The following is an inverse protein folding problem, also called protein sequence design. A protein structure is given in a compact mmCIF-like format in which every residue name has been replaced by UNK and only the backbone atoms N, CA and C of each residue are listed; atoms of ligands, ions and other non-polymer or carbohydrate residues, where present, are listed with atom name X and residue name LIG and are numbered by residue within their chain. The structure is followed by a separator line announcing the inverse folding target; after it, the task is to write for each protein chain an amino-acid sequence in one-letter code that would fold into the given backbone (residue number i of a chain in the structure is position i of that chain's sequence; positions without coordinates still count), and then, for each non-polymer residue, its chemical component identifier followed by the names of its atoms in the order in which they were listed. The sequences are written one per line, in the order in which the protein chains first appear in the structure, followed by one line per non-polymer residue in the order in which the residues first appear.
data_IF_602325285430
#
_entry.id   IF_602325285430
#
_cell.length_a   1.000
_cell.length_b   1.000
_cell.length_c   1.000
_cell.angle_alpha   90.00
_cell.angle_beta   90.00
_cell.angle_gamma   90.00
#
_symmetry.space_group_name_H-M   'P 1'
#
loop_
_entity.id
_entity.type
_entity.pdbx_description
1 polymer ?
#
# COMPACT_ATOMS: atom_id res chain seq x y z
N UNK A 1 35.77 -6.57 24.67
CA UNK A 1 35.85 -5.62 23.93
C UNK A 1 36.34 -6.52 21.81
N UNK A 2 37.12 -7.19 21.82
CA UNK A 2 36.77 -7.63 20.60
C UNK A 2 35.97 -8.49 19.51
N UNK A 3 35.08 -8.89 20.16
CA UNK A 3 33.62 -9.66 19.39
C UNK A 3 32.39 -8.22 19.33
N UNK A 4 32.36 -7.66 20.24
CA UNK A 4 31.68 -6.56 19.85
C UNK A 4 32.27 -5.58 18.53
N UNK A 5 33.48 -5.11 18.21
CA UNK A 5 34.02 -4.54 17.52
C UNK A 5 33.51 -4.98 16.36
N UNK A 6 33.81 -6.51 16.44
CA UNK A 6 33.83 -7.26 14.60
C UNK A 6 32.10 -7.65 14.12
N UNK A 7 31.07 -7.61 15.35
CA UNK A 7 29.35 -7.63 15.42
C UNK A 7 29.09 -5.98 14.56
N UNK A 8 29.67 -5.11 15.09
CA UNK A 8 29.33 -3.81 14.34
C UNK A 8 30.24 -3.36 13.11
N UNK A 9 31.07 -4.00 12.77
CA UNK A 9 32.08 -4.12 11.57
C UNK A 9 31.13 -4.96 10.33
N UNK A 10 30.60 -6.05 10.37
CA UNK A 10 29.53 -7.33 10.02
C UNK A 10 28.32 -6.48 9.37
N UNK A 11 27.65 -5.75 10.63
CA UNK A 11 26.78 -4.85 10.52
C UNK A 11 26.73 -3.78 9.52
N UNK A 12 27.73 -2.65 9.84
CA UNK A 12 28.28 -1.78 8.55
C UNK A 12 28.32 -2.06 7.25
N UNK A 13 28.63 -3.30 6.90
CA UNK A 13 29.09 -4.17 6.20
C UNK A 13 27.95 -4.02 5.25
N UNK A 14 27.19 -4.61 6.06
CA UNK A 14 26.00 -5.46 5.79
C UNK A 14 24.68 -4.25 5.07
N UNK A 15 24.84 -3.16 5.87
CA UNK A 15 23.99 -1.54 5.56
C UNK A 15 24.75 -1.25 4.50
N UNK A 16 25.79 -0.95 4.14
CA UNK A 16 26.43 -0.66 3.00
C UNK A 16 26.42 -1.61 2.14
N UNK A 17 26.03 -2.51 1.65
CA UNK A 17 26.12 -3.87 0.71
C UNK A 17 24.48 -3.11 0.21
N UNK A 18 23.51 -3.34 1.46
CA UNK A 18 22.07 -2.95 1.13
C UNK A 18 21.84 -1.61 0.45
N UNK A 19 22.46 -0.73 1.17
CA UNK A 19 22.47 0.79 0.78
C UNK A 19 22.88 0.63 -0.80
N UNK A 20 23.83 -0.25 -1.33
CA UNK A 20 24.73 0.14 -2.76
C UNK A 20 23.37 -0.90 -3.66
N UNK A 21 23.31 -2.26 -3.17
CA UNK A 21 21.66 -2.72 -3.89
C UNK A 21 20.64 -1.57 -3.79
N UNK A 22 20.10 -1.10 -3.45
CA UNK A 22 19.21 -0.04 -3.28
C UNK A 22 19.16 1.02 -4.22
N UNK A 23 20.75 1.60 -4.07
CA UNK A 23 20.78 2.41 -5.14
C UNK A 23 20.79 1.94 -6.72
N UNK A 24 21.10 0.68 -6.97
CA UNK A 24 21.48 0.44 -7.92
C UNK A 24 19.92 -0.13 -8.65
N UNK A 25 18.83 -0.87 -7.94
CA UNK A 25 17.58 -0.68 -7.69
C UNK A 25 16.46 0.00 -8.38
N UNK A 26 17.09 1.37 -7.69
CA UNK A 26 16.51 2.98 -7.70
C UNK A 26 17.09 3.13 -9.48
N UNK A 27 17.95 2.90 -9.84
CA UNK A 27 18.37 3.68 -11.38
C UNK A 27 17.92 2.29 -12.37
N UNK A 28 17.80 0.94 -11.68
CA UNK A 28 17.12 0.34 -12.92
C UNK A 28 15.84 0.57 -12.75
N UNK A 29 14.71 1.09 -11.95
CA UNK A 29 13.66 1.68 -11.49
C UNK A 29 13.19 2.70 -12.60
N UNK A 30 14.68 3.98 -12.76
CA UNK A 30 14.28 5.19 -13.01
C UNK A 30 14.30 4.74 -14.49
N UNK A 31 15.27 3.81 -15.26
CA UNK A 31 15.09 3.25 -16.56
C UNK A 31 14.06 2.91 -16.67
N UNK A 32 13.27 2.20 -16.37
CA UNK A 32 12.25 1.15 -16.66
C UNK A 32 10.74 2.48 -16.39
N UNK A 33 10.82 3.47 -15.61
CA UNK A 33 10.00 4.00 -15.76
C UNK A 33 10.39 5.36 -16.55
N UNK A 34 11.21 5.57 -17.03
CA UNK A 34 11.80 6.22 -19.07
C UNK A 34 11.06 5.42 -19.69
N UNK A 35 11.68 4.47 -19.87
CA UNK A 35 11.05 3.20 -20.70
C UNK A 35 9.37 3.05 -20.99
N UNK A 36 8.77 3.38 -19.92
CA UNK A 36 6.92 3.05 -19.58
C UNK A 36 6.65 4.55 -19.99
N UNK A 37 7.41 5.59 -19.16
CA UNK A 37 7.09 6.45 -20.40
C UNK A 37 7.08 7.12 -21.74
N UNK A 38 8.15 6.60 -22.05
CA UNK A 38 8.15 6.98 -23.56
C UNK A 38 7.73 5.19 -24.47
N UNK A 39 7.01 4.62 -23.78
CA UNK A 39 6.13 3.62 -24.74
C UNK A 39 4.51 4.75 -24.48
N UNK A 40 4.03 4.89 -23.26
CA UNK A 40 3.22 5.77 -22.60
C UNK A 40 2.80 7.05 -24.10
N UNK A 41 3.70 7.61 -24.22
CA UNK A 41 3.37 8.54 -24.71
C UNK A 41 3.10 8.32 -25.98
N UNK A 42 4.24 7.02 -26.93
CA UNK A 42 3.90 7.10 -28.54
C UNK A 42 2.44 6.34 -28.57
N UNK A 43 2.32 6.11 -27.71
CA UNK A 43 0.61 5.68 -27.41
C UNK A 43 -0.86 6.61 -27.50
N UNK A 44 0.10 8.06 -26.57
CA UNK A 44 -1.06 8.71 -26.50
C UNK A 44 -1.34 9.53 -27.86
N UNK A 45 -2.60 9.47 -28.09
CA UNK A 45 -3.91 10.04 -29.41
C UNK A 45 -2.78 11.54 -29.42
N UNK A 46 -2.48 11.80 -30.17
CA UNK A 46 -1.70 13.63 -30.89
C UNK A 46 -0.04 13.44 -30.48
N UNK A 47 0.33 12.32 -29.25
CA UNK A 47 1.98 12.59 -28.98
C UNK A 47 1.77 13.86 -28.02
N UNK A 48 1.19 14.07 -27.73
CA UNK A 48 0.91 14.97 -26.00
C UNK A 48 1.71 14.86 -25.07
N UNK A 49 2.50 15.65 -25.17
CA UNK A 49 3.47 15.41 -23.61
C UNK A 49 2.70 16.15 -22.43
N UNK A 50 2.59 14.73 -21.30
CA UNK A 50 1.68 15.31 -19.88
C UNK A 50 1.62 17.10 -20.00
N UNK A 51 1.11 17.73 -19.38
CA UNK A 51 1.31 18.69 -19.19
C UNK A 51 1.64 19.18 -18.03
N UNK A 52 2.17 20.01 -17.47
CA UNK A 52 2.90 20.03 -16.16
C UNK A 52 1.62 19.64 -15.11
N UNK A 53 0.18 20.15 -15.13
CA UNK A 53 -0.25 20.12 -13.96
C UNK A 53 -1.43 18.44 -13.83
N UNK A 54 -1.43 17.97 -15.10
CA UNK A 54 -1.48 16.36 -15.00
C UNK A 54 -0.44 15.57 -14.39
N UNK A 55 0.84 16.32 -14.62
CA UNK A 55 2.05 15.80 -13.60
C UNK A 55 2.20 15.64 -12.06
N UNK A 56 1.79 17.08 -11.95
CA UNK A 56 1.18 17.69 -10.76
C UNK A 56 -0.27 16.40 -10.07
N UNK A 57 -0.96 16.26 -10.81
CA UNK A 57 -1.69 15.45 -10.13
C UNK A 57 -1.97 14.34 -9.58
N UNK A 58 -0.84 13.48 -11.35
CA UNK A 58 -0.52 12.28 -11.11
C UNK A 58 0.53 11.96 -9.56
N UNK A 59 1.06 13.29 -9.63
CA UNK A 59 2.31 13.11 -8.23
C UNK A 59 1.67 13.14 -6.87
N UNK A 60 0.50 14.12 -6.86
CA UNK A 60 -0.43 13.46 -5.72
C UNK A 60 -1.18 12.28 -5.37
N UNK A 61 -1.46 11.86 -6.93
CA UNK A 61 -2.37 10.34 -6.62
C UNK A 61 -1.17 9.83 -6.17
N UNK A 62 0.29 9.37 -6.23
CA UNK A 62 1.10 8.67 -6.05
C UNK A 62 1.26 9.00 -4.76
N UNK A 63 1.54 9.78 -3.92
CA UNK A 63 1.30 10.05 -2.74
C UNK A 63 0.22 9.04 -1.88
N UNK A 64 -0.94 9.25 -2.37
CA UNK A 64 -2.15 8.79 -1.83
C UNK A 64 -1.64 7.35 -1.95
N UNK A 65 -1.47 6.80 -2.87
CA UNK A 65 -0.90 4.90 -2.97
C UNK A 65 -0.32 4.86 -2.27
N UNK A 66 1.07 5.64 -1.89
CA UNK A 66 2.33 5.40 -0.87
C UNK A 66 1.35 5.58 1.00
N UNK A 67 0.79 6.21 0.91
CA UNK A 67 -0.13 6.58 2.25
C UNK A 67 -0.55 5.11 2.65
N UNK A 68 -2.05 4.93 1.42
CA UNK A 68 -2.36 3.47 1.44
C UNK A 68 -1.92 2.59 1.82
N UNK A 69 -0.44 2.11 0.72
CA UNK A 69 0.33 0.96 1.39
C UNK A 69 1.49 0.97 2.35
N UNK A 70 1.46 2.30 3.32
CA UNK A 70 1.76 1.99 4.61
C UNK A 70 0.72 1.71 5.53
N UNK A 71 -0.49 2.36 5.39
CA UNK A 71 -1.36 2.23 6.43
C UNK A 71 -1.89 0.65 6.20
N UNK A 72 -1.96 0.08 5.17
CA UNK A 72 -2.25 -1.17 4.78
C UNK A 72 -1.31 -2.58 5.78
N UNK A 73 -0.51 -2.22 6.22
CA UNK A 73 0.92 -2.80 6.81
C UNK A 73 0.61 -2.70 8.11
N UNK A 74 0.07 -1.58 8.56
CA UNK A 74 -0.22 -1.36 9.93
C UNK A 74 -1.52 -1.69 10.69
N UNK A 75 -3.04 -1.89 9.56
CA UNK A 75 -4.13 -2.04 9.66
C UNK A 75 -4.14 -3.60 9.83
N UNK A 76 -3.64 -4.21 8.93
CA UNK A 76 -3.54 -5.90 9.09
C UNK A 76 -2.47 -5.78 10.60
N UNK A 77 -2.25 -5.11 11.53
CA UNK A 77 -0.84 -5.19 12.67
C UNK A 77 -2.08 -5.47 13.73
N UNK A 78 -1.79 -6.84 14.43
CA UNK A 78 -3.01 -6.88 16.11
C UNK A 78 -2.72 -5.87 16.80
N UNK A 79 -3.58 -5.26 17.19
CA UNK A 79 -3.32 -3.74 18.11
C UNK A 79 -3.16 -2.41 17.13
N UNK A 80 -4.08 -2.73 16.11
CA UNK A 80 -3.93 -1.70 15.03
C UNK A 80 -4.88 -0.27 15.01
N UNK A 81 -6.16 -1.05 15.91
CA UNK A 81 -6.69 0.14 16.63
C UNK A 81 -6.13 1.05 17.54
N UNK A 82 -5.45 1.03 18.19
CA UNK A 82 -4.71 1.61 19.35
C UNK A 82 -3.55 2.39 18.32
N UNK A 83 -3.04 1.58 18.01
CA UNK A 83 -1.48 2.07 16.80
C UNK A 83 -1.74 3.16 15.52
N UNK A 84 -2.83 2.93 14.90
CA UNK A 84 -3.35 3.87 13.69
C UNK A 84 -3.62 4.98 14.35
N UNK A 85 -4.87 5.24 15.61
CA UNK A 85 -4.70 7.00 15.96
C UNK A 85 -3.10 7.17 16.07
N UNK A 86 -2.94 6.43 17.20
CA UNK A 86 -1.19 7.29 17.88
C UNK A 86 -0.22 7.53 16.57
N UNK A 87 0.19 6.66 15.79
CA UNK A 87 0.63 6.96 14.77
C UNK A 87 0.07 8.39 13.81
N UNK A 88 -1.23 8.56 13.49
CA UNK A 88 -2.08 9.52 13.11
C UNK A 88 -1.79 11.09 13.81
N UNK A 89 -2.17 10.53 15.02
CA UNK A 89 -1.69 12.24 16.33
C UNK A 89 -0.61 12.51 15.57
N UNK A 90 0.34 11.27 15.90
CA UNK A 90 2.27 11.48 15.95
C UNK A 90 2.44 13.03 14.44
N UNK A 91 1.93 12.21 13.26
CA UNK A 91 2.01 12.96 12.11
C UNK A 91 1.29 14.07 12.08
N UNK A 92 0.08 14.28 12.56
CA UNK A 92 -0.17 15.27 12.63
C UNK A 92 0.36 16.83 13.45
N UNK A 93 1.36 16.25 14.75
CA UNK A 93 2.13 16.90 15.56
C UNK A 93 3.14 17.27 14.72
N UNK A 94 3.76 16.61 13.63
CA UNK A 94 4.72 16.77 12.92
C UNK A 94 4.52 17.79 11.42
N UNK A 95 3.19 17.76 11.11
CA UNK A 95 2.66 18.20 9.99
C UNK A 95 2.45 17.68 8.78
N UNK A 96 2.80 16.05 9.22
CA UNK A 96 2.45 14.86 8.12
C UNK A 96 1.23 14.56 8.21
N UNK A 97 0.67 14.62 7.21
CA UNK A 97 -1.07 13.71 7.03
C UNK A 97 -0.97 12.07 6.66
N UNK A 98 -1.08 11.26 7.46
CA UNK A 98 -0.93 9.71 7.44
C UNK A 98 -1.95 9.03 6.29
N UNK A 99 -3.06 9.73 6.76
CA UNK A 99 -4.89 9.18 5.95
C UNK A 99 -4.35 9.51 4.72
N UNK A 100 -4.63 8.48 3.48
CA UNK A 100 -4.86 9.14 2.19
C UNK A 100 -6.71 10.35 2.17
N UNK A 101 -6.07 10.74 0.99
CA UNK A 101 -7.28 12.21 0.55
C UNK A 101 -8.80 11.48 0.81
N UNK A 102 -8.72 10.14 0.39
CA UNK A 102 -9.90 9.75 0.69
C UNK A 102 -10.66 9.38 2.19
N UNK A 103 -9.70 8.90 3.07
CA UNK A 103 -10.43 8.85 4.38
C UNK A 103 -10.39 9.80 5.35
N UNK A 104 -10.27 11.46 4.79
CA UNK A 104 -10.38 12.68 5.83
C UNK A 104 -11.31 12.64 5.96
N UNK A 105 -12.50 12.74 5.15
CA UNK A 105 -13.84 13.44 4.88
C UNK A 105 -14.38 11.76 5.32
N UNK A 106 -14.55 11.91 6.66
CA UNK A 106 -15.62 10.78 7.45
C UNK A 106 -16.75 11.53 8.35
N UNK A 107 -17.97 11.51 7.58
CA UNK A 107 -19.31 12.35 7.57
C UNK A 107 -19.74 11.97 8.69
N UNK A 108 -20.33 12.48 9.50
CA UNK A 108 -20.87 12.01 11.60
C UNK A 108 -21.53 10.74 11.04
N UNK A 109 -22.08 10.03 9.79
CA UNK A 109 -23.00 8.93 9.50
C UNK A 109 -22.73 8.07 9.30
N UNK A 110 -21.02 7.61 8.86
CA UNK A 110 -20.40 6.64 8.57
C UNK A 110 -19.56 6.25 10.07
N UNK A 111 -19.25 6.75 10.69
CA UNK A 111 -19.07 6.66 12.28
C UNK A 111 -19.89 5.47 13.05
N UNK A 112 -21.12 5.68 12.75
CA UNK A 112 -22.09 5.00 13.94
C UNK A 112 -22.87 3.69 13.09
N UNK A 113 -22.11 3.21 12.02
CA UNK A 113 -21.38 2.20 11.51
C UNK A 113 -20.57 1.01 11.64
N UNK A 114 -20.06 1.48 11.62
CA UNK A 114 -18.17 0.94 12.05
C UNK A 114 -18.22 0.66 13.93
N UNK A 115 -19.02 1.13 14.51
CA UNK A 115 -19.18 0.51 15.68
C UNK A 115 -19.71 -0.67 15.53
N UNK A 116 -20.44 -1.33 14.82
CA UNK A 116 -20.85 -2.27 14.30
C UNK A 116 -19.99 -3.74 13.95
N UNK A 117 -18.85 -2.80 13.24
CA UNK A 117 -17.88 -3.73 12.34
C UNK A 117 -16.11 -4.16 13.95
N UNK A 118 -16.62 -3.43 14.70
CA UNK A 118 -15.62 -3.71 15.77
C UNK A 118 -16.24 -4.78 16.63
N UNK A 119 -17.21 -5.04 16.85
CA UNK A 119 -18.23 -5.87 17.67
C UNK A 119 -17.91 -6.96 16.74
N UNK A 120 -17.95 -7.18 15.32
CA UNK A 120 -17.82 -8.16 14.81
C UNK A 120 -16.46 -8.86 14.40
N UNK A 121 -15.64 -8.16 14.69
CA UNK A 121 -14.15 -8.15 14.67
C UNK A 121 -13.29 -8.51 15.92
N UNK A 122 -14.00 -8.09 16.61
CA UNK A 122 -13.99 -8.82 18.20
C UNK A 122 -13.86 -10.02 18.45
N UNK A 123 -15.04 -10.67 17.61
CA UNK A 123 -15.33 -11.98 17.71
C UNK A 123 -14.20 -13.27 16.91
N UNK A 124 -13.85 -13.74 17.63
CA UNK A 124 -13.30 -15.35 16.56
C UNK A 124 -13.47 -15.89 15.70
N UNK A 125 -14.96 -15.83 16.04
CA UNK A 125 -15.93 -16.46 14.73
C UNK A 125 -15.94 -15.68 13.69
N UNK A 126 -15.82 -14.62 13.65
CA UNK A 126 -15.91 -13.61 12.46
C UNK A 126 -15.09 -13.96 11.29
N UNK A 127 -13.91 -13.81 11.61
CA UNK A 127 -12.26 -14.63 10.76
C UNK A 127 -12.63 -15.46 10.19
N UNK A 128 -13.22 -16.95 10.58
CA UNK A 128 -13.31 -18.27 10.00
C UNK A 128 -14.52 -17.93 9.42
N UNK A 129 -15.89 -17.44 9.54
CA UNK A 129 -16.79 -16.86 8.50
C UNK A 129 -16.57 -16.42 7.27
N UNK A 130 -15.65 -14.89 7.11
CA UNK A 130 -15.10 -14.12 6.59
C UNK A 130 -14.31 -15.03 5.75
N UNK A 131 -12.99 -16.05 5.96
CA UNK A 131 -12.32 -16.80 5.36
C UNK A 131 -13.13 -17.77 4.46
N UNK A 132 -14.34 -18.25 4.91
CA UNK A 132 -14.98 -19.47 4.38
C UNK A 132 -15.92 -18.90 3.07
N UNK A 133 -16.44 -17.90 3.30
CA UNK A 133 -17.40 -16.79 2.17
C UNK A 133 -15.82 -16.01 1.05
N UNK A 134 -15.17 -15.88 0.93
CA UNK A 134 -13.92 -15.87 0.84
C UNK A 134 -13.01 -17.12 -0.84
N UNK A 135 -13.48 -18.34 0.11
CA UNK A 135 -13.25 -19.64 -0.37
C UNK A 135 -14.55 -20.09 -1.61
N UNK A 136 -15.45 -20.12 -0.59
CA UNK A 136 -17.25 -19.93 -1.46
C UNK A 136 -16.85 -19.21 -2.86
N UNK A 137 -16.62 -17.97 -2.81
CA UNK A 137 -16.94 -16.74 -3.96
C UNK A 137 -15.22 -17.41 -4.57
N UNK A 138 -14.46 -18.32 -4.72
CA UNK A 138 -13.55 -18.62 -5.39
C UNK A 138 -13.34 -19.93 -5.87
N UNK A 139 -14.37 -20.92 -5.42
CA UNK A 139 -15.01 -21.95 -5.97
C UNK A 139 -16.05 -21.86 -7.04
N UNK A 140 -17.07 -20.76 -6.74
CA UNK A 140 -17.72 -20.51 -7.97
C UNK A 140 -17.33 -19.73 -9.08
N UNK A 141 -15.86 -18.91 -9.09
CA UNK A 141 -15.28 -18.61 -10.02
C UNK A 141 -14.55 -20.01 -10.59
N UNK A 142 -14.56 -21.15 -9.73
CA UNK A 142 -13.81 -22.17 -11.05
C UNK A 142 -14.63 -22.60 -11.78
N UNK A 143 -16.14 -22.86 -11.80
CA UNK A 143 -17.21 -23.58 -12.18
C UNK A 143 -17.64 -22.60 -13.08
N UNK A 144 -17.55 -21.55 -13.69
CA UNK A 144 -18.26 -20.71 -15.02
C UNK A 144 -16.91 -21.12 -16.04
N UNK A 145 -15.46 -21.22 -15.55
CA UNK A 145 -14.77 -21.44 -16.39
C UNK A 145 -15.11 -22.75 -17.24
N UNK A 146 -15.48 -23.52 -17.23
CA UNK A 146 -15.60 -25.29 -17.26
C UNK A 146 -16.73 -24.99 -18.53
N UNK A 147 -17.66 -24.30 -17.85
CA UNK A 147 -18.54 -24.35 -19.07
C UNK A 147 -18.70 -23.21 -20.57
N UNK A 148 -17.82 -22.65 -20.87
CA UNK A 148 -17.43 -21.80 -21.97
C UNK A 148 -16.63 -22.82 -22.95
N UNK A 149 -16.04 -23.58 -22.49
CA UNK A 149 -15.24 -24.53 -23.45
C UNK A 149 -16.19 -25.69 -24.44
N UNK A 150 -17.24 -25.90 -24.27
CA UNK A 150 -18.02 -26.73 -24.96
C UNK A 150 -19.80 -25.76 -25.68
N UNK A 151 -19.23 -24.56 -26.56
CA UNK A 151 -20.18 -24.05 -27.08
C UNK A 151 -19.52 -23.78 -28.97
#
# INVERSE_FOLDING_TARGET
MKRYLNAQKRYLQSVAYTIQGLKQEKEETRVMMKTFFNVLTQKLPQGKKPEPEEIHAALEQLKDVHKMAGLLVLAITPGSVVTLPAICALGKRFGVEVLPSAFQKLDAYEIEHLEALEVALADEAGIKSLANEMEQSSSCLAHDIKDESKG
#
